data_IF_777859293774
#
_entry.id   IF_777859293774
#
_cell.length_a   1.000
_cell.length_b   1.000
_cell.length_c   1.000
_cell.angle_alpha   90.00
_cell.angle_beta   90.00
_cell.angle_gamma   90.00
#
_symmetry.space_group_name_H-M   'P 1'
#
loop_
_entity.id
_entity.type
_entity.pdbx_description
1 polymer ?
#
# COMPACT_ATOMS: atom_id res chain seq x y z
N UNK A 1 -22.71 27.28 -2.32
CA UNK A 1 -21.50 27.01 -3.07
C UNK A 1 -21.37 25.73 -3.41
N UNK A 2 -20.27 25.52 -4.34
CA UNK A 2 -19.74 23.56 -4.54
C UNK A 2 -19.53 23.00 -3.24
N UNK A 3 -20.09 21.65 -3.07
CA UNK A 3 -19.57 21.08 -2.26
C UNK A 3 -18.18 20.81 -2.40
N UNK A 4 -17.00 21.27 -1.33
CA UNK A 4 -15.68 20.72 -1.51
C UNK A 4 -15.50 19.08 -1.25
N UNK A 5 -14.85 18.61 -2.13
CA UNK A 5 -14.63 17.51 -2.56
C UNK A 5 -13.88 17.00 -1.00
N UNK A 6 -14.26 15.92 -0.41
CA UNK A 6 -14.05 15.06 0.69
C UNK A 6 -12.50 14.22 0.82
N UNK A 7 -11.40 14.35 1.87
CA UNK A 7 -10.22 13.54 1.56
C UNK A 7 -10.80 11.72 1.51
N UNK A 8 -10.49 11.09 0.37
CA UNK A 8 -10.68 9.82 0.34
C UNK A 8 -9.69 9.13 0.91
N UNK A 9 -9.59 8.02 2.02
CA UNK A 9 -8.64 7.39 2.80
C UNK A 9 -9.33 5.90 2.66
N UNK A 10 -8.27 4.73 1.80
CA UNK A 10 -8.83 3.51 1.70
C UNK A 10 -7.94 2.52 2.51
N UNK A 11 -8.48 1.39 2.86
CA UNK A 11 -7.55 0.69 3.58
C UNK A 11 -8.03 -0.92 3.23
N UNK A 12 -7.08 -1.17 2.48
CA UNK A 12 -6.73 -3.03 2.52
C UNK A 12 -6.25 -4.05 3.32
N UNK A 13 -6.71 -5.00 3.61
CA UNK A 13 -6.57 -5.88 4.30
C UNK A 13 -6.16 -7.47 3.33
N UNK A 14 -5.36 -8.22 3.98
CA UNK A 14 -5.35 -9.66 3.69
C UNK A 14 -6.28 -10.53 2.79
N UNK A 15 -5.71 -9.74 1.73
CA UNK A 15 -6.43 -10.07 0.37
C UNK A 15 -5.07 -10.06 -0.75
N UNK A 16 -4.77 -11.21 -1.88
CA UNK A 16 -3.98 -10.86 -3.33
C UNK A 16 -4.77 -9.33 -3.87
N UNK A 17 -3.35 -9.30 -4.50
CA UNK A 17 -3.93 -7.97 -5.88
C UNK A 17 -4.89 -8.39 -6.78
N UNK A 18 -6.14 -8.04 -6.58
CA UNK A 18 -7.13 -7.89 -7.27
C UNK A 18 -7.80 -6.92 -8.19
N UNK A 19 -8.07 -6.97 -9.59
CA UNK A 19 -8.96 -6.02 -10.06
C UNK A 19 -10.33 -5.04 -9.62
N UNK A 20 -10.83 -5.57 -8.52
CA UNK A 20 -11.85 -4.52 -7.75
C UNK A 20 -11.45 -3.79 -6.90
N UNK A 21 -10.24 -3.94 -6.62
CA UNK A 21 -9.66 -2.90 -5.56
C UNK A 21 -8.99 -1.59 -6.38
N UNK A 22 -8.88 -1.58 -7.49
CA UNK A 22 -8.57 -0.50 -8.12
C UNK A 22 -9.68 0.46 -7.90
N UNK A 23 -10.94 0.45 -8.66
CA UNK A 23 -11.81 1.10 -8.55
C UNK A 23 -12.02 1.28 -7.18
N UNK A 24 -12.55 0.35 -6.23
CA UNK A 24 -12.48 1.04 -4.46
C UNK A 24 -11.46 2.16 -4.20
N UNK A 25 -10.19 1.59 -4.60
CA UNK A 25 -9.16 3.03 -3.94
C UNK A 25 -8.65 4.31 -4.65
N UNK A 26 -9.71 4.12 -5.94
CA UNK A 26 -9.51 5.12 -6.68
C UNK A 26 -9.37 6.93 -6.40
N UNK A 27 -8.03 7.18 -6.84
CA UNK A 27 -8.16 8.70 -5.96
C UNK A 27 -8.20 9.07 -4.29
N UNK A 28 -7.61 7.85 -3.72
CA UNK A 28 -7.33 8.18 -2.54
C UNK A 28 -6.67 8.90 -2.14
N UNK A 29 -6.42 9.94 -1.21
CA UNK A 29 -5.32 10.67 -0.28
C UNK A 29 -4.37 9.85 0.12
N UNK A 30 -5.14 8.49 1.09
CA UNK A 30 -4.23 7.90 1.93
C UNK A 30 -4.27 6.66 0.85
N UNK A 31 -3.74 5.59 0.70
CA UNK A 31 -3.91 4.18 0.49
C UNK A 31 -3.26 3.16 2.02
N UNK A 32 -3.74 2.82 2.80
CA UNK A 32 -3.25 1.59 3.36
C UNK A 32 -2.92 0.65 2.89
N UNK A 33 -2.48 -0.31 2.67
CA UNK A 33 -1.98 -1.57 2.34
C UNK A 33 -1.46 -2.63 3.17
N UNK A 34 -2.15 -3.37 3.51
CA UNK A 34 -1.08 -4.65 4.05
C UNK A 34 -0.46 -5.32 3.15
N UNK A 35 1.03 -5.33 3.44
CA UNK A 35 1.87 -6.18 2.57
C UNK A 35 2.66 -7.13 3.35
N UNK A 36 2.32 -8.47 3.49
CA UNK A 36 3.08 -9.33 4.63
C UNK A 36 4.71 -9.25 3.35
N UNK A 37 5.08 -9.39 2.83
CA UNK A 37 6.09 -9.97 2.03
C UNK A 37 6.76 -8.75 1.26
N UNK A 38 7.88 -8.36 1.70
CA UNK A 38 8.68 -6.86 0.98
C UNK A 38 9.68 -7.65 0.14
N UNK A 39 10.51 -9.24 -0.27
CA UNK A 39 10.75 -9.70 -0.68
C UNK A 39 10.00 -10.27 -2.32
N UNK A 40 10.48 -9.76 -3.13
CA UNK A 40 9.73 -10.81 -4.39
C UNK A 40 9.88 -12.26 -4.71
N UNK A 41 11.09 -12.73 -4.23
CA UNK A 41 11.08 -13.99 -3.62
C UNK A 41 10.18 -15.03 -2.77
N UNK A 42 9.58 -13.98 -2.42
CA UNK A 42 8.14 -14.59 -1.70
C UNK A 42 6.79 -14.78 -2.31
N UNK A 43 7.12 -14.33 -3.32
CA UNK A 43 5.49 -14.19 -4.26
C UNK A 43 4.58 -15.55 -4.18
N UNK A 44 5.32 -16.48 -4.00
CA UNK A 44 5.05 -18.05 -3.94
C UNK A 44 3.82 -18.11 -2.48
N UNK A 45 4.70 -17.13 -1.26
CA UNK A 45 4.28 -17.69 -0.03
C UNK A 45 3.27 -16.50 -0.29
N UNK A 46 3.02 -15.44 -0.98
CA UNK A 46 2.28 -14.65 -1.17
C UNK A 46 0.81 -14.77 -1.24
N UNK A 47 0.93 -15.63 -3.07
CA UNK A 47 -0.06 -16.48 -3.66
C UNK A 47 -0.85 -17.25 -1.90
N UNK A 48 0.00 -18.24 -1.78
CA UNK A 48 -0.28 -19.87 -1.01
C UNK A 48 -1.20 -19.18 0.12
N UNK A 49 -0.64 -18.18 1.26
CA UNK A 49 -1.26 -17.39 2.14
C UNK A 49 -2.13 -16.17 2.17
N UNK A 50 -2.42 -15.71 0.56
CA UNK A 50 -3.60 -15.09 0.37
C UNK A 50 -3.14 -13.92 1.08
N UNK A 51 -1.87 -13.27 0.83
CA UNK A 51 -1.25 -11.60 1.24
C UNK A 51 -0.59 -10.88 -0.23
N UNK A 52 -0.34 -9.89 0.24
CA UNK A 52 0.06 -9.22 -1.19
C UNK A 52 2.01 -8.95 -0.69
N UNK A 53 2.52 -8.77 -1.81
CA UNK A 53 4.34 -8.41 -1.67
C UNK A 53 4.25 -6.84 -1.66
N UNK A 54 5.03 -6.47 -1.40
CA UNK A 54 5.58 -4.81 -1.55
C UNK A 54 4.95 -4.43 -2.72
N UNK A 55 5.51 -4.86 -3.71
CA UNK A 55 5.78 -4.30 -5.11
C UNK A 55 4.18 -4.43 -5.53
N UNK A 56 3.73 -5.78 -5.03
CA UNK A 56 2.12 -5.87 -5.95
C UNK A 56 1.37 -4.44 -5.12
N UNK A 57 1.54 -4.39 -4.24
CA UNK A 57 0.50 -3.80 -3.28
C UNK A 57 1.01 -1.98 -3.99
N UNK A 58 2.05 -1.75 -4.23
CA UNK A 58 2.82 -0.34 -5.26
C UNK A 58 2.10 -0.48 -6.29
N UNK A 59 2.11 -1.54 -7.03
CA UNK A 59 0.99 -1.37 -8.23
C UNK A 59 -0.16 -1.30 -8.41
N UNK A 60 -0.82 -1.62 -7.44
CA UNK A 60 -2.61 -1.20 -6.76
C UNK A 60 -2.32 -0.03 -6.34
N UNK A 61 -1.73 0.86 -5.79
CA UNK A 61 -1.29 2.01 -5.75
C UNK A 61 -1.59 3.08 -7.08
N UNK A 62 -0.48 2.60 -7.69
CA UNK A 62 -0.31 2.80 -9.32
C UNK A 62 -1.05 3.19 -10.12
N UNK A 63 -2.21 1.80 -10.47
CA UNK A 63 -3.33 1.80 -11.21
C UNK A 63 -4.30 2.60 -10.65
N UNK A 64 -4.72 2.69 -9.49
CA UNK A 64 -5.83 3.51 -8.82
C UNK A 64 -5.35 4.41 -8.55
N UNK A 65 -4.11 5.44 -9.20
CA UNK A 65 -3.84 6.72 -8.88
C UNK A 65 -3.76 7.54 -7.49
N UNK A 66 -3.64 6.98 -6.54
CA UNK A 66 -3.24 7.41 -5.21
C UNK A 66 -2.45 8.56 -4.73
N UNK A 67 -2.46 9.26 -4.15
CA UNK A 67 -1.50 10.05 -3.60
C UNK A 67 -0.63 9.37 -3.11
N UNK A 68 -0.96 8.85 -1.68
CA UNK A 68 0.36 8.16 -0.89
C UNK A 68 -0.31 7.03 -1.19
N UNK A 69 0.89 5.96 -0.33
CA UNK A 69 0.37 4.18 0.00
C UNK A 69 1.29 4.27 1.10
N UNK A 70 0.83 3.49 1.87
CA UNK A 70 1.18 3.31 3.70
C UNK A 70 1.51 1.94 3.41
N UNK A 71 2.29 1.29 3.56
CA UNK A 71 2.24 -0.49 3.57
C UNK A 71 2.79 -0.54 5.60
N UNK A 72 1.87 -1.49 5.28
CA UNK A 72 1.14 -1.92 6.82
C UNK A 72 1.05 -3.56 7.04
N UNK A 73 1.66 -4.10 8.39
CA UNK A 73 1.29 -5.39 8.86
C UNK A 73 2.03 -6.35 8.23
N UNK A 74 3.88 -6.27 8.36
CA UNK A 74 4.91 -6.83 7.63
C UNK A 74 4.81 -8.54 8.64
N UNK A 75 5.36 -9.45 7.94
CA UNK A 75 5.38 -10.61 8.35
C UNK A 75 6.75 -10.41 9.53
N UNK A 76 6.12 -11.35 10.26
CA UNK A 76 7.47 -11.39 11.66
C UNK A 76 8.54 -11.83 11.54
N UNK A 77 8.82 -12.42 10.33
CA UNK A 77 10.18 -12.97 9.51
C UNK A 77 10.95 -11.82 9.13
N UNK A 78 10.06 -10.59 9.16
CA UNK A 78 10.99 -9.05 8.08
C UNK A 78 11.47 -8.29 9.05
N UNK A 79 12.76 -8.75 9.59
CA UNK A 79 13.15 -7.74 10.64
C UNK A 79 13.38 -6.57 10.00
N UNK A 80 13.65 -6.32 8.72
CA UNK A 80 14.27 -5.10 8.62
C UNK A 80 13.52 -4.41 7.23
N UNK A 81 12.26 -4.29 7.30
CA UNK A 81 11.02 -3.79 6.03
C UNK A 81 11.14 -3.31 4.94
N UNK A 82 12.50 -1.90 5.66
CA UNK A 82 13.25 -0.72 5.16
C UNK A 82 13.96 -1.03 4.36
N UNK A 83 14.77 -2.29 4.15
CA UNK A 83 15.71 -2.76 3.00
C UNK A 83 14.76 -3.56 1.93
N UNK A 84 13.44 -3.21 1.72
CA UNK A 84 12.49 -4.14 0.87
C UNK A 84 11.70 -2.90 0.25
N UNK A 85 11.69 -1.70 0.90
CA UNK A 85 10.86 -0.51 0.44
C UNK A 85 11.33 -0.35 -1.13
N UNK A 86 12.43 -0.78 -1.95
CA UNK A 86 12.46 0.06 -2.72
C UNK A 86 12.02 -0.54 -3.85
N UNK A 87 11.31 -2.12 -3.65
CA UNK A 87 10.57 -3.21 -4.31
C UNK A 87 8.91 -2.59 -4.75
N UNK A 88 9.04 -1.46 -3.69
CA UNK A 88 7.44 -0.47 -3.71
C UNK A 88 7.85 0.56 -4.70
N UNK A 89 8.81 1.31 -3.97
CA UNK A 89 8.97 3.02 -4.53
C UNK A 89 9.52 2.83 -5.97
N UNK A 90 10.35 1.82 -6.41
CA UNK A 90 10.43 1.70 -7.90
C UNK A 90 9.15 1.53 -8.74
N UNK A 91 7.70 1.30 -8.02
CA UNK A 91 6.58 1.35 -8.55
C UNK A 91 5.94 2.45 -9.00
N UNK A 92 5.50 2.85 -7.08
CA UNK A 92 5.48 3.97 -6.44
C UNK A 92 5.91 5.06 -5.74
N UNK A 93 6.63 5.65 -6.41
CA UNK A 93 7.12 6.70 -5.58
C UNK A 93 6.88 6.62 -3.75
N UNK A 94 5.87 7.47 -4.03
CA UNK A 94 5.14 8.05 -2.87
C UNK A 94 4.59 6.62 -1.78
N UNK A 95 5.38 5.95 -1.69
CA UNK A 95 5.71 5.05 -0.55
C UNK A 95 6.14 5.44 0.69
N UNK A 96 5.44 4.55 2.17
CA UNK A 96 5.61 4.48 3.40
C UNK A 96 5.75 3.70 3.87
N UNK A 97 6.20 3.21 4.87
CA UNK A 97 6.94 2.11 5.43
C UNK A 97 5.58 2.66 7.25
N UNK A 98 4.59 1.46 7.48
CA UNK A 98 4.15 2.17 9.36
C UNK A 98 5.06 2.06 9.85
N UNK A 99 5.38 2.49 11.01
CA UNK A 99 6.07 2.04 12.02
C UNK A 99 5.26 2.84 13.48
N UNK A 100 5.58 2.46 14.16
CA UNK A 100 5.34 3.48 15.43
C UNK A 100 5.92 4.83 15.78
N UNK A 101 4.70 5.45 16.27
CA UNK A 101 5.01 6.53 16.04
C UNK A 101 5.24 7.68 14.78
N UNK A 102 4.63 6.56 13.24
CA UNK A 102 4.81 7.36 12.47
C UNK A 102 3.78 8.76 12.29
N UNK A 103 4.07 9.82 12.11
CA UNK A 103 2.88 10.87 11.79
C UNK A 103 2.94 10.61 10.14
N UNK A 104 1.74 11.07 9.24
CA UNK A 104 1.17 11.45 8.00
C UNK A 104 -0.04 12.64 8.07
N UNK A 105 1.01 13.70 7.63
CA UNK A 105 0.03 14.98 7.13
C UNK A 105 -0.35 14.79 5.80
N UNK A 106 -1.47 15.29 6.03
CA UNK A 106 -2.60 15.13 4.55
C UNK A 106 -3.82 16.15 4.54
N UNK A 107 -3.23 17.22 3.90
CA UNK A 107 -4.46 18.74 3.69
C UNK A 107 -5.31 17.92 2.64
N UNK A 108 -6.27 19.26 2.51
CA UNK A 108 -7.20 19.49 1.72
C UNK A 108 -6.65 19.46 0.09
N UNK A 109 -7.02 19.08 -1.19
CA UNK A 109 -6.80 19.23 -2.24
C UNK A 109 -7.01 20.60 -2.30
#
# INVERSE_FOLDING_TARGET
GKPRPGIKFSYITDTRPIEAIIPFIKSSRLFVCEAMYGDDLDIGKAVKNKHMTFREAANLAYKGQVDQLLLTHFSPSLDFPSDYIENASSVFKNTSLAYDGINISIGYP
#
